data_IF_173104263055
#
_entry.id   IF_173104263055
#
_cell.length_a   1.000
_cell.length_b   1.000
_cell.length_c   1.000
_cell.angle_alpha   90.00
_cell.angle_beta   90.00
_cell.angle_gamma   90.00
#
_symmetry.space_group_name_H-M   'P 1'
#
loop_
_entity.id
_entity.type
_entity.pdbx_description
1 polymer ?
#
# COMPACT_ATOMS: atom_id res chain seq x y z
N UNK A 1 23.32 185.98 -26.54
CA UNK A 1 22.98 185.61 -25.52
C UNK A 1 21.36 184.27 -25.75
N UNK A 2 22.38 183.40 -26.40
CA UNK A 2 21.57 182.22 -26.25
C UNK A 2 22.07 181.17 -26.51
N UNK A 3 23.19 180.76 -26.16
CA UNK A 3 24.26 179.39 -25.79
C UNK A 3 24.20 178.56 -24.91
N UNK A 4 23.50 177.78 -24.42
CA UNK A 4 23.35 177.09 -23.06
C UNK A 4 21.95 176.13 -23.21
N UNK A 5 21.12 175.74 -23.78
CA UNK A 5 20.28 174.84 -23.49
C UNK A 5 20.13 173.60 -24.58
N UNK A 6 20.91 173.66 -25.65
CA UNK A 6 21.34 172.39 -26.48
C UNK A 6 22.17 171.23 -26.11
N UNK A 7 23.14 172.05 -25.17
CA UNK A 7 24.09 170.86 -24.34
C UNK A 7 23.54 169.81 -23.38
N UNK A 8 22.97 170.59 -22.33
CA UNK A 8 22.04 169.13 -21.54
C UNK A 8 21.09 168.11 -22.03
N UNK A 9 20.41 168.28 -23.35
CA UNK A 9 20.16 167.51 -24.37
C UNK A 9 20.94 166.58 -25.02
N UNK A 10 21.66 166.75 -25.35
CA UNK A 10 22.96 166.05 -26.01
C UNK A 10 23.24 164.94 -24.96
N UNK A 11 23.57 165.24 -23.81
CA UNK A 11 24.19 164.65 -23.15
C UNK A 11 23.06 163.31 -22.29
N UNK A 12 21.97 163.68 -22.09
CA UNK A 12 20.70 163.09 -21.40
C UNK A 12 20.60 161.98 -22.71
N UNK A 13 20.62 162.52 -23.43
CA UNK A 13 20.06 161.49 -24.55
C UNK A 13 21.10 160.47 -24.88
N UNK A 14 22.25 160.63 -25.10
CA UNK A 14 23.50 159.72 -24.96
C UNK A 14 23.59 158.34 -24.04
N UNK A 15 23.39 159.03 -22.79
CA UNK A 15 23.18 158.06 -21.71
C UNK A 15 21.59 156.87 -21.93
N UNK A 16 21.01 157.75 -22.35
CA UNK A 16 19.78 156.71 -22.63
C UNK A 16 19.84 155.94 -23.91
N UNK A 17 20.39 156.14 -25.29
CA UNK A 17 21.12 155.58 -26.09
C UNK A 17 22.35 154.04 -26.14
N UNK A 18 22.96 154.61 -24.86
CA UNK A 18 24.07 153.53 -24.32
C UNK A 18 23.46 152.28 -23.82
N UNK A 19 22.15 152.90 -22.68
CA UNK A 19 21.67 152.36 -22.10
C UNK A 19 20.39 151.10 -23.14
N UNK A 20 19.89 152.01 -23.57
CA UNK A 20 19.11 151.26 -25.32
C UNK A 20 19.54 150.20 -25.72
N UNK A 21 21.50 150.38 -26.00
CA UNK A 21 21.90 149.35 -26.87
C UNK A 21 22.27 148.40 -26.03
N UNK A 22 22.47 148.22 -24.50
CA UNK A 22 22.48 147.58 -23.67
C UNK A 22 21.63 146.07 -23.74
N UNK A 23 20.75 146.96 -23.28
CA UNK A 23 19.30 146.32 -23.35
C UNK A 23 19.21 145.72 -24.50
N UNK A 24 19.33 146.20 -25.67
CA UNK A 24 19.12 145.86 -26.97
C UNK A 24 20.52 144.33 -27.50
N UNK A 25 21.28 144.38 -27.04
CA UNK A 25 22.42 143.44 -26.83
C UNK A 25 21.90 142.40 -25.69
N UNK A 26 21.44 142.80 -24.46
CA UNK A 26 20.64 141.46 -23.60
C UNK A 26 19.30 140.69 -24.19
N UNK A 27 18.24 141.59 -24.81
CA UNK A 27 17.76 140.93 -25.16
C UNK A 27 18.50 140.05 -26.50
N UNK A 28 18.82 140.86 -27.16
CA UNK A 28 19.07 139.87 -28.00
C UNK A 28 19.86 138.20 -27.72
N UNK A 29 20.22 138.16 -27.12
CA UNK A 29 21.11 137.23 -26.23
C UNK A 29 20.69 136.36 -25.73
N UNK A 30 19.08 136.78 -24.71
CA UNK A 30 18.32 135.89 -24.53
C UNK A 30 17.41 135.51 -25.42
N UNK A 31 17.26 136.17 -26.33
CA UNK A 31 16.04 135.78 -27.46
C UNK A 31 17.45 134.39 -28.08
N UNK A 32 18.45 134.50 -28.74
CA UNK A 32 19.10 133.34 -28.54
C UNK A 32 19.04 132.54 -27.86
N UNK A 33 19.11 132.58 -26.57
CA UNK A 33 19.27 131.32 -25.74
C UNK A 33 17.93 131.01 -25.47
N UNK A 34 16.72 131.65 -25.63
CA UNK A 34 15.41 131.16 -25.68
C UNK A 34 15.43 130.09 -26.57
N UNK A 35 15.65 130.58 -28.12
CA UNK A 35 15.49 130.02 -29.18
C UNK A 35 16.11 128.71 -29.07
N UNK A 36 17.17 128.92 -28.69
CA UNK A 36 18.24 127.43 -28.20
C UNK A 36 17.64 126.27 -27.44
N UNK A 37 17.12 126.73 -26.71
CA UNK A 37 16.80 126.43 -25.45
C UNK A 37 15.17 125.79 -25.66
N UNK A 38 14.68 126.68 -26.86
CA UNK A 38 12.93 126.17 -26.88
C UNK A 38 14.25 124.65 -28.56
N UNK A 39 14.51 124.90 -29.82
CA UNK A 39 15.07 124.07 -29.94
C UNK A 39 15.42 122.83 -29.29
N UNK A 40 16.36 122.95 -28.26
CA UNK A 40 16.56 121.70 -27.10
C UNK A 40 14.93 121.00 -26.57
N UNK A 41 14.67 121.86 -26.42
CA UNK A 41 13.12 121.47 -25.59
C UNK A 41 12.67 120.23 -27.09
N UNK A 42 12.10 121.40 -28.05
CA UNK A 42 11.33 120.46 -29.25
C UNK A 42 12.51 119.13 -29.71
N UNK A 43 13.57 119.11 -29.71
CA UNK A 43 14.22 117.67 -29.91
C UNK A 43 14.54 116.78 -28.88
N UNK A 44 14.36 117.08 -27.51
CA UNK A 44 13.97 116.59 -26.83
C UNK A 44 12.67 115.53 -26.88
N UNK A 45 11.57 116.80 -26.69
CA UNK A 45 10.10 116.04 -26.84
C UNK A 45 9.96 115.38 -28.31
N UNK A 46 10.59 115.68 -29.19
CA UNK A 46 10.38 114.98 -30.32
C UNK A 46 11.43 113.32 -29.84
N UNK A 47 12.33 113.56 -29.50
CA UNK A 47 12.93 112.18 -28.55
C UNK A 47 12.06 110.89 -27.98
N UNK A 48 11.50 112.04 -27.08
CA UNK A 48 10.48 111.55 -26.05
C UNK A 48 9.34 111.16 -26.63
N UNK A 49 8.77 111.17 -27.42
CA UNK A 49 7.61 110.99 -28.33
C UNK A 49 8.03 109.67 -28.82
N UNK A 50 9.17 109.78 -29.95
CA UNK A 50 9.58 108.53 -30.49
C UNK A 50 9.95 107.41 -29.65
N UNK A 51 10.47 107.67 -28.45
CA UNK A 51 11.02 106.44 -27.05
C UNK A 51 9.78 106.24 -26.82
N UNK A 52 8.31 106.88 -26.57
CA UNK A 52 7.17 106.75 -25.88
C UNK A 52 6.67 105.57 -27.01
N UNK A 53 6.59 106.14 -28.25
CA UNK A 53 6.13 105.18 -29.46
C UNK A 53 6.96 104.04 -29.20
N UNK A 54 8.13 103.95 -29.23
CA UNK A 54 8.90 102.59 -29.45
C UNK A 54 8.60 101.77 -28.31
N UNK A 55 8.15 102.08 -26.76
CA UNK A 55 7.42 101.25 -25.66
C UNK A 55 6.78 100.72 -25.75
N UNK A 56 5.54 101.60 -26.32
CA UNK A 56 4.07 101.25 -26.34
C UNK A 56 3.75 99.98 -27.39
N UNK A 57 5.12 99.97 -28.90
CA UNK A 57 4.96 99.33 -29.60
C UNK A 57 5.49 97.78 -28.89
N UNK A 58 6.54 97.89 -28.14
CA UNK A 58 7.18 96.98 -27.20
C UNK A 58 6.39 96.24 -25.79
N UNK A 59 5.41 96.85 -25.56
CA UNK A 59 4.75 96.79 -24.68
C UNK A 59 3.00 95.95 -25.67
N UNK A 60 2.80 96.62 -26.48
CA UNK A 60 2.30 95.29 -27.07
C UNK A 60 3.01 94.24 -27.60
N UNK A 61 3.84 94.13 -28.20
CA UNK A 61 4.74 93.04 -28.49
C UNK A 61 4.98 92.02 -27.40
N UNK A 62 5.21 92.76 -26.21
CA UNK A 62 5.16 91.51 -25.35
C UNK A 62 3.95 91.09 -24.97
N UNK A 63 2.75 91.88 -24.72
CA UNK A 63 1.72 91.54 -24.36
C UNK A 63 0.96 90.18 -25.45
N UNK A 64 0.99 90.38 -26.85
CA UNK A 64 1.07 89.77 -27.98
C UNK A 64 1.65 88.12 -27.38
N UNK A 65 2.84 88.16 -27.55
CA UNK A 65 3.53 87.01 -27.11
C UNK A 65 3.26 86.37 -25.64
N UNK A 66 2.40 87.44 -24.78
CA UNK A 66 2.14 86.50 -23.63
C UNK A 66 0.89 85.68 -23.25
N UNK A 67 -0.33 86.17 -24.63
CA UNK A 67 -1.14 85.63 -24.93
C UNK A 67 -0.91 84.79 -25.91
N UNK A 68 -0.06 84.64 -26.81
CA UNK A 68 0.34 83.14 -27.27
C UNK A 68 1.09 81.99 -26.87
N UNK A 69 1.54 82.17 -25.63
CA UNK A 69 2.00 81.53 -24.94
C UNK A 69 1.15 80.85 -23.66
N UNK A 70 0.08 81.61 -23.75
CA UNK A 70 -0.81 81.40 -22.62
C UNK A 70 -1.90 80.85 -23.01
N UNK A 71 -2.00 80.67 -24.73
CA UNK A 71 -3.31 79.80 -25.30
C UNK A 71 -2.55 78.52 -25.22
N UNK A 72 -1.12 78.69 -26.10
CA UNK A 72 -0.58 77.20 -26.12
C UNK A 72 -0.07 76.47 -24.73
N UNK A 73 0.10 77.03 -23.32
CA UNK A 73 0.33 76.37 -22.09
C UNK A 73 -1.43 75.52 -22.24
N UNK A 74 -2.50 76.82 -22.25
CA UNK A 74 -4.00 75.82 -21.85
C UNK A 74 -3.90 74.60 -23.02
N UNK A 75 -3.35 75.03 -24.18
CA UNK A 75 -4.13 73.82 -24.89
C UNK A 75 -3.25 72.28 -24.61
N UNK A 76 -2.16 72.63 -24.41
CA UNK A 76 -0.94 71.96 -23.80
C UNK A 76 -1.55 71.30 -22.29
N UNK A 77 -1.69 71.53 -21.31
CA UNK A 77 -2.78 71.39 -20.67
C UNK A 77 -3.95 70.50 -20.59
N UNK A 78 -4.52 71.12 -21.41
CA UNK A 78 -5.47 70.21 -21.87
C UNK A 78 -5.55 68.31 -22.63
N UNK A 79 -4.90 68.88 -23.22
CA UNK A 79 -3.75 67.64 -23.83
C UNK A 79 -2.96 66.69 -22.94
N UNK A 80 -2.35 67.41 -22.01
CA UNK A 80 -1.68 66.35 -21.00
C UNK A 80 -2.65 65.61 -20.00
N UNK A 81 -4.02 66.60 -19.96
CA UNK A 81 -5.02 66.11 -19.19
C UNK A 81 -6.02 65.43 -19.76
N UNK A 82 -5.87 64.78 -21.00
CA UNK A 82 -6.91 64.10 -22.05
C UNK A 82 -5.95 62.49 -21.56
N UNK A 83 -4.49 62.60 -22.05
CA UNK A 83 -3.08 62.03 -21.97
C UNK A 83 -3.34 60.35 -20.45
N UNK A 84 -3.33 61.72 -19.91
CA UNK A 84 -3.42 61.17 -18.01
C UNK A 84 -5.08 60.33 -18.14
N UNK A 85 -6.14 61.09 -18.68
CA UNK A 85 -7.33 60.78 -18.34
C UNK A 85 -7.28 59.09 -19.14
N UNK A 86 -6.63 58.97 -19.81
CA UNK A 86 -6.54 57.75 -21.07
C UNK A 86 -5.45 57.00 -20.29
N UNK A 87 -4.44 57.25 -19.70
CA UNK A 87 -3.40 56.54 -19.05
C UNK A 87 -4.00 55.72 -17.81
N UNK A 88 -5.05 56.63 -17.38
CA UNK A 88 -5.62 55.77 -15.75
C UNK A 88 -6.63 55.18 -15.85
N UNK A 89 -7.15 55.11 -17.44
CA UNK A 89 -8.77 54.39 -17.48
C UNK A 89 -8.01 52.89 -18.10
N UNK A 90 -6.64 52.77 -18.85
CA UNK A 90 -5.95 51.72 -19.04
C UNK A 90 -5.27 51.21 -17.87
N UNK A 91 -5.04 51.75 -17.06
CA UNK A 91 -3.82 51.39 -15.74
C UNK A 91 -5.00 50.73 -14.84
N UNK A 92 -6.20 51.05 -15.25
CA UNK A 92 -7.68 50.29 -14.12
C UNK A 92 -8.07 49.07 -14.85
N UNK A 93 -8.25 49.34 -16.46
CA UNK A 93 -8.26 47.80 -17.36
C UNK A 93 -7.00 46.48 -16.82
N UNK A 94 -5.81 46.96 -16.69
CA UNK A 94 -5.06 46.10 -16.39
C UNK A 94 -4.84 45.65 -14.91
N UNK A 95 -5.22 46.27 -13.46
CA UNK A 95 -5.59 46.12 -12.74
C UNK A 95 -6.94 45.06 -12.72
N UNK A 96 -7.52 45.27 -13.50
CA UNK A 96 -8.46 44.09 -13.16
C UNK A 96 -8.21 43.07 -13.80
N UNK A 97 -7.93 43.14 -15.04
CA UNK A 97 -7.10 41.99 -16.18
C UNK A 97 -6.11 41.33 -15.08
N UNK A 98 -5.07 41.57 -14.93
CA UNK A 98 -4.42 41.61 -13.39
C UNK A 98 -4.95 40.67 -12.23
N UNK A 99 -5.76 40.95 -11.99
CA UNK A 99 -6.41 40.60 -10.62
C UNK A 99 -7.44 39.07 -10.78
N UNK A 100 -8.20 39.17 -11.95
CA UNK A 100 -9.06 37.98 -12.90
C UNK A 100 -7.82 36.97 -12.77
N UNK A 101 -6.66 37.70 -13.35
CA UNK A 101 -5.45 36.13 -14.06
C UNK A 101 -5.16 35.88 -12.88
N UNK A 102 -4.90 36.65 -11.79
CA UNK A 102 -4.61 36.20 -10.12
C UNK A 102 -5.29 34.82 -9.64
N UNK A 103 -6.89 35.55 -9.79
CA UNK A 103 -8.08 34.58 -8.90
C UNK A 103 -7.63 33.46 -9.99
N UNK A 104 -8.04 33.20 -11.39
CA UNK A 104 -8.01 31.81 -12.29
C UNK A 104 -6.84 31.18 -11.90
N UNK A 105 -5.24 31.46 -11.25
CA UNK A 105 -4.14 30.76 -10.91
C UNK A 105 -4.33 30.12 -9.87
N UNK A 106 -5.23 31.16 -9.06
CA UNK A 106 -5.47 30.80 -7.42
C UNK A 106 -6.31 28.93 -7.36
N UNK A 107 -7.91 29.26 -8.62
CA UNK A 107 -8.52 28.24 -8.76
C UNK A 107 -7.96 26.90 -9.15
N UNK A 108 -6.70 27.17 -10.33
CA UNK A 108 -6.43 26.05 -10.96
C UNK A 108 -5.34 25.50 -9.88
N UNK A 109 -4.62 25.96 -9.00
CA UNK A 109 -3.89 25.70 -7.80
C UNK A 109 -4.49 25.14 -7.00
N UNK A 110 -5.75 25.16 -7.08
CA UNK A 110 -6.32 24.62 -5.82
C UNK A 110 -6.69 23.06 -6.46
N UNK A 111 -7.37 23.09 -7.84
CA UNK A 111 -8.45 22.38 -8.24
C UNK A 111 -6.55 21.11 -8.56
N UNK A 112 -5.49 21.69 -8.79
CA UNK A 112 -4.11 20.80 -8.80
C UNK A 112 -3.88 19.96 -7.81
N UNK A 113 -3.66 20.74 -6.66
CA UNK A 113 -3.85 20.56 -5.14
C UNK A 113 -4.58 19.50 -4.90
N UNK A 114 -5.74 19.45 -5.27
CA UNK A 114 -6.88 18.55 -4.94
C UNK A 114 -6.74 17.02 -5.83
N UNK A 115 -6.48 17.14 -6.58
CA UNK A 115 -6.10 16.24 -7.85
C UNK A 115 -5.03 14.95 -7.75
N UNK A 116 -3.53 16.23 -6.87
CA UNK A 116 -2.74 15.36 -6.36
C UNK A 116 -2.64 14.74 -4.66
N UNK A 117 -3.70 15.47 -4.10
CA UNK A 117 -4.18 14.53 -2.64
C UNK A 117 -4.75 13.40 -2.91
N UNK A 118 -5.76 13.33 -3.74
CA UNK A 118 -6.39 12.32 -4.38
C UNK A 118 -5.44 10.95 -4.77
N UNK A 119 -4.62 11.58 -5.47
CA UNK A 119 -3.51 10.57 -6.57
C UNK A 119 -2.89 9.91 -5.02
N UNK A 120 -2.57 10.58 -4.32
CA UNK A 120 -2.16 10.13 -2.99
C UNK A 120 -2.57 9.48 -2.25
N UNK A 121 -3.57 9.74 -1.70
CA UNK A 121 -4.49 8.42 -1.28
C UNK A 121 -4.77 7.27 -1.73
N UNK A 122 -5.15 7.37 -3.28
CA UNK A 122 -5.10 6.27 -4.12
C UNK A 122 -3.99 5.20 -4.07
N UNK A 123 -2.89 5.86 -4.12
CA UNK A 123 -1.25 5.22 -3.89
C UNK A 123 -1.40 4.76 -2.75
N UNK A 124 -1.46 5.20 -1.77
CA UNK A 124 -1.35 4.99 0.09
C UNK A 124 -2.26 3.11 -0.07
N UNK A 125 -3.53 3.65 -0.19
CA UNK A 125 -4.48 2.43 -0.50
C UNK A 125 -3.98 1.51 -1.23
N UNK A 126 -3.21 1.57 -2.27
CA UNK A 126 -2.83 0.40 -3.20
C UNK A 126 -1.70 -0.23 -2.59
N UNK A 127 -0.68 0.11 -1.78
CA UNK A 127 0.48 0.39 -1.15
C UNK A 127 0.20 -0.63 0.21
N UNK A 128 -0.88 -0.74 0.78
CA UNK A 128 -1.45 -0.77 2.31
C UNK A 128 -1.83 -2.20 1.88
N UNK A 129 -2.71 -2.27 0.68
CA UNK A 129 -3.57 -3.72 0.12
C UNK A 129 -2.26 -4.09 -0.20
N UNK A 130 -1.40 -3.86 -1.36
CA UNK A 130 -0.36 -4.80 -1.69
C UNK A 130 0.51 -5.76 -0.11
N UNK A 131 0.98 -4.60 0.26
CA UNK A 131 1.87 -5.36 2.22
C UNK A 131 1.12 -6.47 2.71
N UNK A 132 -0.55 -6.15 2.69
CA UNK A 132 -1.03 -6.73 3.10
C UNK A 132 -0.92 -8.44 2.12
N UNK A 133 -1.57 -8.39 0.53
CA UNK A 133 -1.40 -9.34 0.09
C UNK A 133 -0.44 -10.33 0.18
N UNK A 134 1.23 -9.28 0.52
CA UNK A 134 2.61 -10.52 0.39
C UNK A 134 2.49 -11.09 2.24
N UNK A 135 1.68 -10.49 3.39
CA UNK A 135 1.87 -11.00 4.51
C UNK A 135 0.70 -12.35 4.30
N UNK A 136 -0.62 -11.91 4.04
CA UNK A 136 -1.12 -13.53 3.83
C UNK A 136 -0.39 -14.26 2.69
N UNK A 137 -0.19 -13.91 1.50
CA UNK A 137 0.83 -15.18 0.87
C UNK A 137 2.07 -15.97 1.90
N UNK A 138 2.85 -14.79 2.43
CA UNK A 138 3.80 -15.92 3.10
C UNK A 138 3.26 -17.01 4.41
N UNK A 139 1.76 -16.15 5.20
CA UNK A 139 0.75 -16.96 6.12
C UNK A 139 0.58 -18.32 5.48
N UNK A 140 0.08 -18.21 3.68
CA UNK A 140 -0.54 -19.58 3.31
C UNK A 140 0.60 -20.08 2.95
N UNK A 141 2.01 -19.47 2.29
CA UNK A 141 2.82 -20.67 2.34
C UNK A 141 3.48 -21.23 3.79
N UNK A 142 3.43 -21.23 4.48
CA UNK A 142 3.56 -21.23 5.97
C UNK A 142 2.82 -22.04 6.40
N UNK A 143 1.78 -22.25 6.29
CA UNK A 143 0.84 -23.24 6.20
C UNK A 143 0.81 -24.44 5.39
N UNK A 144 0.84 -24.06 3.92
CA UNK A 144 0.68 -25.54 3.15
C UNK A 144 2.46 -26.01 3.40
N UNK A 145 3.02 -25.38 4.01
CA UNK A 145 4.83 -26.08 4.36
C UNK A 145 4.38 -26.98 5.42
N UNK A 146 3.51 -26.60 6.78
CA UNK A 146 3.70 -27.42 7.92
C UNK A 146 2.45 -28.13 7.39
N UNK A 147 1.14 -28.27 6.51
CA UNK A 147 0.45 -29.24 6.37
C UNK A 147 1.44 -30.49 5.58
N UNK A 148 2.33 -30.60 4.67
CA UNK A 148 3.00 -31.20 3.87
C UNK A 148 3.65 -32.27 5.20
N UNK A 149 4.49 -31.21 5.79
CA UNK A 149 5.56 -31.72 6.79
C UNK A 149 4.31 -32.72 7.72
N UNK A 150 3.43 -32.58 8.08
CA UNK A 150 2.32 -33.11 9.24
C UNK A 150 2.13 -34.56 8.35
N UNK A 151 1.65 -34.05 6.86
CA UNK A 151 1.20 -35.16 6.19
C UNK A 151 2.69 -36.27 5.58
N UNK A 152 3.63 -35.73 5.95
CA UNK A 152 5.18 -36.26 5.64
C UNK A 152 5.44 -37.52 6.79
N UNK A 153 5.30 -36.73 8.33
CA UNK A 153 5.71 -37.21 9.16
C UNK A 153 4.30 -38.70 9.78
N UNK A 154 3.28 -38.33 9.21
CA UNK A 154 2.09 -38.89 9.23
C UNK A 154 2.38 -40.41 8.50
N UNK A 155 2.51 -40.18 7.37
CA UNK A 155 2.61 -41.37 6.21
C UNK A 155 4.08 -42.48 6.99
N UNK A 156 4.97 -41.41 7.32
CA UNK A 156 6.07 -42.35 7.48
C UNK A 156 5.66 -43.03 8.81
N UNK A 157 4.55 -42.78 9.78
CA UNK A 157 4.78 -43.33 11.19
C UNK A 157 3.81 -44.71 10.57
N UNK A 158 2.78 -44.62 9.48
CA UNK A 158 2.43 -45.48 8.55
C UNK A 158 2.77 -46.54 8.05
N UNK A 159 3.96 -46.61 7.10
CA UNK A 159 4.68 -47.08 6.41
C UNK A 159 5.24 -47.79 7.62
N UNK A 160 6.52 -47.52 8.80
CA UNK A 160 6.85 -47.93 10.10
C UNK A 160 6.04 -48.89 10.71
N UNK A 161 4.90 -48.92 11.12
CA UNK A 161 3.74 -49.72 11.41
C UNK A 161 3.59 -50.75 10.33
N UNK A 162 3.38 -50.48 9.15
CA UNK A 162 3.01 -51.52 8.43
C UNK A 162 4.30 -52.86 8.46
N UNK A 163 5.81 -51.86 8.15
CA UNK A 163 6.55 -52.84 8.11
C UNK A 163 6.59 -53.57 9.61
N UNK A 164 6.03 -53.50 10.62
CA UNK A 164 6.94 -53.63 11.55
C UNK A 164 5.85 -54.99 11.80
N UNK A 165 4.33 -54.56 11.27
CA UNK A 165 2.92 -55.69 11.55
C UNK A 165 3.67 -56.90 10.53
N UNK A 166 4.05 -56.58 9.34
CA UNK A 166 4.76 -57.57 8.58
C UNK A 166 5.73 -58.71 9.37
N UNK A 167 6.66 -57.75 9.91
CA UNK A 167 7.56 -58.54 10.87
C UNK A 167 6.93 -59.45 12.09
N UNK A 168 6.20 -58.81 12.62
CA UNK A 168 5.48 -59.59 13.09
C UNK A 168 4.58 -60.84 13.02
N UNK A 169 4.27 -60.51 12.00
CA UNK A 169 3.22 -61.80 10.92
C UNK A 169 4.23 -63.22 10.85
N UNK A 170 5.05 -62.61 10.04
CA UNK A 170 6.02 -63.40 9.85
C UNK A 170 6.78 -63.90 10.94
N UNK A 171 7.17 -63.86 12.07
CA UNK A 171 7.95 -64.19 13.28
C UNK A 171 6.83 -65.30 13.61
N UNK A 172 5.46 -64.88 13.75
CA UNK A 172 3.74 -65.45 14.46
C UNK A 172 4.07 -66.73 13.82
N UNK A 173 4.22 -66.66 12.49
CA UNK A 173 3.93 -67.95 11.58
C UNK A 173 5.40 -68.90 12.04
N UNK A 174 6.46 -68.58 12.08
CA UNK A 174 7.45 -69.54 12.38
C UNK A 174 7.46 -69.84 13.24
N UNK A 175 6.92 -69.01 14.66
CA UNK A 175 6.97 -69.56 15.87
C UNK A 175 5.64 -70.39 16.31
N UNK A 176 4.72 -70.09 15.94
CA UNK A 176 3.39 -71.26 15.48
C UNK A 176 3.87 -72.41 14.78
N UNK A 177 4.93 -72.61 13.81
CA UNK A 177 5.11 -74.05 13.13
C UNK A 177 6.25 -74.84 14.12
N UNK A 178 6.88 -73.77 14.82
CA UNK A 178 8.10 -74.38 15.62
C UNK A 178 7.70 -75.27 17.38
N UNK A 179 6.44 -74.33 17.33
CA UNK A 179 5.43 -74.85 18.36
C UNK A 179 4.59 -76.02 17.47
N UNK A 180 4.40 -76.08 16.53
CA UNK A 180 3.48 -77.60 16.22
C UNK A 180 4.35 -78.86 15.68
N UNK A 181 5.79 -78.17 15.42
CA UNK A 181 6.59 -79.54 15.17
C UNK A 181 7.48 -80.10 17.11
N UNK A 182 7.47 -78.82 17.98
CA UNK A 182 7.74 -79.49 19.31
C UNK A 182 6.53 -80.44 19.77
N UNK A 183 5.60 -79.54 19.41
CA UNK A 183 4.45 -81.04 19.90
C UNK A 183 4.23 -82.39 19.54
N UNK A 184 5.00 -82.56 18.08
CA UNK A 184 5.62 -83.58 17.30
C UNK A 184 4.51 -83.96 15.98
N UNK A 185 5.33 -84.06 14.90
CA UNK A 185 4.76 -83.92 13.48
C UNK A 185 3.67 -85.24 13.49
N UNK A 186 3.88 -85.96 14.11
CA UNK A 186 3.05 -87.35 14.30
C UNK A 186 2.16 -87.21 15.42
N UNK A 187 0.70 -87.49 15.76
CA UNK A 187 0.70 -87.02 16.70
C UNK A 187 -1.04 -87.95 16.75
N UNK A 188 -0.92 -89.14 17.85
CA UNK A 188 -1.93 -90.21 17.96
C UNK A 188 -2.74 -89.62 19.17
N UNK A 189 -4.11 -89.48 18.91
CA UNK A 189 -5.42 -89.44 19.86
C UNK A 189 -6.10 -90.71 20.02
N UNK A 190 -6.49 -90.70 20.94
CA UNK A 190 -7.29 -92.08 21.47
C UNK A 190 -8.86 -91.39 21.41
N UNK A 191 -10.14 -91.75 20.87
CA UNK A 191 -11.28 -91.49 21.32
C UNK A 191 -11.85 -92.79 21.62
N UNK A 192 -12.65 -92.64 22.85
CA UNK A 192 -13.47 -93.39 23.31
C UNK A 192 -15.07 -92.89 22.91
N UNK A 193 -15.42 -93.44 22.27
CA UNK A 193 -17.22 -93.41 21.89
C UNK A 193 -18.06 -94.01 23.04
N UNK A 194 -19.21 -92.79 23.40
CA UNK A 194 -20.27 -92.97 24.47
C UNK A 194 -21.10 -94.60 24.04
N UNK A 195 -21.63 -95.22 24.90
CA UNK A 195 -22.22 -96.19 24.77
C UNK A 195 -23.66 -96.13 23.99
N UNK A 196 -23.96 -97.07 23.48
CA UNK A 196 -25.52 -96.49 22.36
C UNK A 196 -26.60 -97.14 23.14
N UNK A 197 -27.36 -96.88 22.69
CA UNK A 197 -28.88 -97.36 23.71
C UNK A 197 -28.90 -98.71 23.54
N UNK A 198 -28.92 -99.37 24.62
CA UNK A 198 -28.53 -101.06 24.69
C UNK A 198 -27.66 -101.87 24.71
N UNK A 199 -26.80 -101.13 25.18
CA UNK A 199 -25.49 -101.50 25.07
C UNK A 199 -25.41 -101.72 26.92
N UNK A 200 -24.44 -102.54 27.43
CA UNK A 200 -24.50 -102.50 28.70
C UNK A 200 -23.48 -101.81 29.33
N UNK A 201 -23.18 -100.89 30.31
CA UNK A 201 -22.26 -99.93 30.94
C UNK A 201 -21.71 -100.73 31.79
N UNK A 202 -21.78 -102.03 32.19
CA UNK A 202 -21.35 -102.86 33.10
C UNK A 202 -20.26 -103.71 31.89
N UNK A 203 -20.26 -103.87 30.89
CA UNK A 203 -19.04 -104.73 30.43
C UNK A 203 -17.96 -103.99 29.87
N UNK A 204 -17.60 -102.75 30.32
CA UNK A 204 -16.55 -101.60 30.00
C UNK A 204 -15.29 -102.80 30.30
N UNK A 205 -14.01 -102.83 29.62
CA UNK A 205 -12.78 -103.30 29.67
C UNK A 205 -11.77 -102.10 30.05
N UNK A 206 -12.15 -100.77 30.12
CA UNK A 206 -11.28 -99.61 30.28
C UNK A 206 -11.65 -99.43 31.78
N UNK A 207 -9.94 -99.40 32.62
CA UNK A 207 -10.29 -99.08 34.19
C UNK A 207 -10.01 -97.62 34.36
N UNK A 208 -9.17 -96.81 33.36
CA UNK A 208 -8.41 -95.87 33.36
C UNK A 208 -8.50 -95.06 32.04
N UNK A 209 -8.88 -93.50 32.41
CA UNK A 209 -8.10 -92.60 31.37
C UNK A 209 -7.81 -91.61 31.70
N UNK A 210 -6.33 -91.21 31.73
CA UNK A 210 -5.66 -90.65 32.08
C UNK A 210 -5.94 -89.37 31.42
N UNK A 211 -5.83 -87.90 32.06
CA UNK A 211 -5.32 -86.45 31.93
C UNK A 211 -4.34 -86.29 30.58
N UNK A 212 -3.37 -87.71 30.90
CA UNK A 212 -1.47 -87.39 30.33
C UNK A 212 -1.69 -88.06 29.06
N UNK A 213 -2.88 -88.63 29.12
CA UNK A 213 -3.10 -89.14 27.32
C UNK A 213 -2.45 -90.95 28.05
N UNK A 214 -2.71 -91.90 29.27
CA UNK A 214 -2.80 -92.55 29.67
C UNK A 214 -4.26 -93.38 29.41
N UNK A 215 -4.17 -94.63 28.81
CA UNK A 215 -5.43 -95.43 28.62
C UNK A 215 -5.30 -96.43 29.16
N UNK A 216 -5.80 -97.51 30.62
CA UNK A 216 -5.61 -98.75 30.88
C UNK A 216 -6.99 -99.48 30.88
N UNK A 217 -6.51 -100.83 29.82
CA UNK A 217 -7.61 -101.29 29.63
C UNK A 217 -7.44 -102.97 30.37
N UNK A 218 -8.27 -103.66 30.75
CA UNK A 218 -8.49 -105.01 31.95
C UNK A 218 -9.02 -106.10 31.15
N UNK A 219 -7.92 -107.19 30.88
CA UNK A 219 -8.78 -108.20 29.35
C UNK A 219 -9.12 -108.95 31.19
N UNK A 220 -10.64 -109.41 30.55
CA UNK A 220 -11.13 -110.05 31.72
C UNK A 220 -10.91 -111.50 31.68
N UNK A 221 -10.24 -112.27 30.29
CA UNK A 221 -9.83 -113.83 30.31
C UNK A 221 -8.43 -113.62 30.79
N UNK A 222 -8.16 -112.81 31.28
CA UNK A 222 -6.27 -113.16 31.62
C UNK A 222 -6.40 -112.65 33.28
N UNK A 223 -5.52 -113.30 34.05
CA UNK A 223 -5.68 -112.73 35.37
C UNK A 223 -3.96 -112.48 35.53
N UNK A 224 -4.32 -111.53 37.22
CA UNK A 224 -3.21 -110.81 37.53
C UNK A 224 -2.63 -110.17 36.28
N UNK A 225 -1.15 -109.54 36.64
CA UNK A 225 -0.35 -108.51 36.34
C UNK A 225 -0.39 -108.50 34.69
N UNK A 226 -0.57 -109.79 33.81
CA UNK A 226 -0.65 -109.57 32.40
C UNK A 226 -2.38 -109.59 32.11
N UNK A 227 -3.27 -109.32 32.84
CA UNK A 227 -4.69 -108.63 32.61
C UNK A 227 -4.78 -107.19 32.45
N UNK A 228 -3.87 -106.70 32.92
CA UNK A 228 -3.87 -105.44 32.03
C UNK A 228 -3.16 -104.36 31.45
N UNK A 229 -2.99 -103.59 30.63
CA UNK A 229 -2.33 -102.93 29.26
C UNK A 229 -2.91 -101.77 29.17
N UNK A 230 -1.26 -100.91 29.51
CA UNK A 230 -1.37 -99.32 29.61
C UNK A 230 -1.19 -98.85 28.32
N UNK A 231 -1.65 -98.14 27.56
CA UNK A 231 -0.98 -97.21 26.20
C UNK A 231 -1.13 -96.22 26.70
N UNK A 232 -0.15 -95.97 25.76
CA UNK A 232 0.09 -93.87 26.11
C UNK A 232 -0.07 -93.24 24.56
N UNK A 233 -0.79 -92.17 24.71
CA UNK A 233 -1.53 -91.27 23.61
C UNK A 233 -0.78 -89.73 23.93
N UNK A 234 -1.10 -89.09 22.86
CA UNK A 234 -0.92 -87.39 22.70
C UNK A 234 -1.98 -87.05 23.89
N UNK A 235 -3.24 -87.82 23.64
CA UNK A 235 -4.25 -87.35 24.31
C UNK A 235 -5.39 -88.75 24.34
N UNK A 236 -6.02 -88.94 25.54
CA UNK A 236 -7.66 -89.66 25.12
C UNK A 236 -8.61 -89.17 25.51
N UNK A 237 -9.50 -89.10 24.64
CA UNK A 237 -10.81 -88.37 25.20
C UNK A 237 -11.44 -89.39 25.12
N UNK A 238 -12.21 -88.84 26.29
CA UNK A 238 -13.54 -89.80 27.20
C UNK A 238 -14.80 -89.58 26.25
N UNK A 239 -15.29 -90.85 26.47
CA UNK A 239 -16.77 -90.74 25.90
C UNK A 239 -18.29 -89.19 26.33
N UNK A 240 -17.44 -88.80 26.96
CA UNK A 240 -18.40 -87.65 26.95
C UNK A 240 -17.73 -85.77 26.41
N UNK A 241 -16.39 -86.51 25.75
CA UNK A 241 -15.65 -85.66 24.78
C UNK A 241 -16.49 -84.88 23.35
N UNK A 242 -17.00 -83.59 23.55
CA UNK A 242 -17.71 -82.70 22.39
C UNK A 242 -17.04 -83.01 21.35
N UNK A 243 -17.42 -83.06 19.79
CA UNK A 243 -16.90 -82.88 18.62
C UNK A 243 -15.97 -81.42 18.58
N UNK A 244 -16.51 -80.31 19.51
CA UNK A 244 -16.37 -79.09 19.51
C UNK A 244 -14.53 -79.11 20.48
N UNK A 245 -14.45 -80.04 21.30
CA UNK A 245 -12.99 -80.30 22.13
C UNK A 245 -12.36 -81.24 21.28
N UNK A 246 -13.03 -82.21 20.74
CA UNK A 246 -12.11 -82.78 19.81
C UNK A 246 -11.43 -81.64 18.74
N UNK A 247 -12.04 -81.15 18.06
CA UNK A 247 -11.74 -80.18 17.01
C UNK A 247 -11.03 -79.08 17.21
N UNK A 248 -10.95 -78.79 18.49
CA UNK A 248 -9.80 -77.46 19.21
C UNK A 248 -8.76 -77.95 19.47
N UNK A 249 -8.31 -79.40 19.55
CA UNK A 249 -7.20 -79.97 19.31
C UNK A 249 -6.33 -80.12 18.48
N UNK A 250 -6.85 -79.96 17.13
CA UNK A 250 -6.73 -80.31 15.85
C UNK A 250 -6.46 -79.05 14.58
N UNK A 251 -7.16 -78.06 15.48
CA UNK A 251 -7.79 -76.87 14.71
C UNK A 251 -6.50 -75.91 14.60
N UNK A 252 -5.67 -75.83 15.48
CA UNK A 252 -4.01 -75.56 14.94
C UNK A 252 -3.30 -76.13 13.86
N UNK A 253 -3.44 -77.52 13.75
CA UNK A 253 -3.53 -78.15 12.22
C UNK A 253 -3.71 -77.05 10.59
N UNK A 254 -5.28 -76.82 10.65
CA UNK A 254 -5.76 -76.14 10.01
C UNK A 254 -5.03 -74.89 9.39
N UNK A 255 -4.48 -74.14 10.82
CA UNK A 255 -3.50 -73.32 10.18
C UNK A 255 -2.13 -73.03 9.61
N UNK A 256 -1.26 -74.41 9.83
CA UNK A 256 -0.10 -75.30 9.58
C UNK A 256 -0.40 -75.32 7.92
N UNK A 257 -1.75 -75.72 7.63
CA UNK A 257 -2.16 -75.96 5.93
C UNK A 257 -2.48 -74.86 5.38
N UNK A 258 -2.72 -73.43 5.70
CA UNK A 258 -2.84 -72.20 5.23
C UNK A 258 -1.51 -71.39 5.11
N UNK A 259 -0.68 -71.92 5.88
CA UNK A 259 0.60 -71.56 6.08
C UNK A 259 1.52 -72.72 5.19
N UNK A 260 1.16 -73.50 4.54
CA UNK A 260 1.50 -74.08 3.05
C UNK A 260 2.30 -75.63 3.39
N UNK A 261 1.72 -75.85 4.60
CA UNK A 261 2.57 -77.54 5.01
C UNK A 261 1.22 -78.48 4.43
N UNK A 262 1.54 -79.35 4.26
CA UNK A 262 0.95 -80.68 4.29
C UNK A 262 0.19 -81.48 5.21
N UNK A 263 -0.88 -81.38 5.83
CA UNK A 263 -1.32 -82.42 6.99
C UNK A 263 -2.56 -83.34 6.69
N UNK A 264 -2.19 -84.35 7.10
CA UNK A 264 -3.08 -85.46 7.23
C UNK A 264 -3.60 -86.21 8.24
N UNK A 265 -5.14 -85.76 8.12
CA UNK A 265 -5.71 -86.51 9.23
C UNK A 265 -6.22 -87.99 8.89
N UNK A 266 -6.39 -89.11 9.60
CA UNK A 266 -6.75 -90.15 9.37
C UNK A 266 -7.50 -90.49 10.75
N UNK A 267 -8.80 -90.95 11.22
CA UNK A 267 -9.49 -92.27 11.76
C UNK A 267 -9.65 -93.78 11.39
N UNK A 268 -8.80 -94.21 12.96
CA UNK A 268 -8.60 -95.41 12.69
C UNK A 268 -9.49 -96.33 13.95
N UNK A 269 -9.87 -97.56 13.50
CA UNK A 269 -10.58 -98.46 14.19
C UNK A 269 -11.80 -99.52 13.60
N UNK A 270 -12.27 -100.37 14.52
CA UNK A 270 -12.61 -101.25 13.92
C UNK A 270 -14.31 -100.63 13.98
N UNK A 271 -14.90 -101.57 12.86
CA UNK A 271 -16.28 -100.60 12.82
C UNK A 271 -17.47 -100.45 13.89
N UNK A 272 -17.86 -99.58 13.76
CA UNK A 272 -18.63 -99.04 14.96
C UNK A 272 -18.21 -98.98 15.83
N UNK A 273 -16.81 -98.08 16.00
CA UNK A 273 -15.96 -97.12 16.49
C UNK A 273 -15.90 -95.70 16.47
N UNK A 274 -16.47 -95.17 16.05
CA UNK A 274 -17.16 -93.86 15.90
C UNK A 274 -16.20 -92.88 14.76
N UNK A 275 -15.50 -93.63 13.94
CA UNK A 275 -14.72 -93.06 12.75
C UNK A 275 -15.27 -91.74 11.78
N UNK A 276 -16.95 -92.20 11.31
CA UNK A 276 -17.49 -91.22 10.38
C UNK A 276 -18.00 -90.41 11.45
N UNK A 277 -18.52 -90.43 12.28
CA UNK A 277 -18.69 -89.79 13.38
C UNK A 277 -17.66 -88.55 13.60
N UNK A 278 -16.44 -89.20 14.15
CA UNK A 278 -15.61 -88.56 14.28
C UNK A 278 -14.73 -87.60 13.42
N UNK A 279 -14.90 -87.63 11.94
CA UNK A 279 -14.49 -87.16 10.94
C UNK A 279 -15.94 -86.27 10.14
N UNK A 280 -16.69 -86.67 10.17
CA UNK A 280 -18.07 -86.40 9.18
C UNK A 280 -19.27 -85.41 9.70
N UNK A 281 -19.28 -85.55 11.40
CA UNK A 281 -20.58 -85.44 12.21
C UNK A 281 -19.75 -84.05 13.52
#
# INVERSE_FOLDING_TARGET
MAINRLQIVKNEKSQIEEKKELCEKDVQRLMKEKEYSKSIIMNLTKDMEAMNRLHEQQLEQIGRKAKEMEEQLTTRVKEVEYLLLQSNKKVEELEIASRLKSQLWDQKENIFQSYMDNQQLVIKDIRILSQSYENDMYALQMQWRNEISNLGSGLKCLVDAAENYHKVLTENQKLFNEVQELKGNIRVYCRVRPFLSGQDKKSTTIDYMGENGELLISNPFKQGKDGHRMFKFNKVFTPFASQAEVFSDIQPLIRSVLDGFNVCIFAYGQTGSGKTYTMVL
#
